data_IF_592097131650
#
_entry.id   IF_592097131650
#
_cell.length_a   1.000
_cell.length_b   1.000
_cell.length_c   1.000
_cell.angle_alpha   90.00
_cell.angle_beta   90.00
_cell.angle_gamma   90.00
#
_symmetry.space_group_name_H-M   'P 1'
#
loop_
_entity.id
_entity.type
_entity.pdbx_description
1 polymer ?
#
# COMPACT_ATOMS: atom_id res chain seq x y z
N UNK A 1 -32.26 -15.36 52.42
CA UNK A 1 -32.85 -14.52 52.80
C UNK A 1 -31.70 -12.95 52.15
N UNK A 2 -33.16 -12.36 51.27
CA UNK A 2 -32.16 -11.47 50.41
C UNK A 2 -31.53 -10.56 51.46
N UNK A 3 -30.34 -9.99 50.91
CA UNK A 3 -30.48 -8.15 51.13
C UNK A 3 -29.25 -7.53 50.57
N UNK A 4 -29.22 -6.69 49.39
CA UNK A 4 -27.95 -6.08 48.62
C UNK A 4 -28.78 -5.09 48.44
N UNK A 5 -28.36 -3.99 49.16
CA UNK A 5 -28.62 -2.46 49.03
C UNK A 5 -27.38 -1.72 48.43
N UNK A 6 -27.64 -0.68 47.68
CA UNK A 6 -27.76 0.13 47.22
C UNK A 6 -27.59 0.91 45.79
N UNK A 7 -28.30 2.17 46.10
CA UNK A 7 -28.66 3.46 45.23
C UNK A 7 -27.46 3.63 44.34
N UNK A 8 -28.06 3.95 43.29
CA UNK A 8 -27.62 4.77 42.56
C UNK A 8 -28.12 5.95 41.84
N UNK A 9 -28.26 7.09 42.62
CA UNK A 9 -28.30 8.25 41.83
C UNK A 9 -26.84 8.62 40.99
N UNK A 10 -27.63 9.69 39.89
CA UNK A 10 -26.74 10.84 39.93
C UNK A 10 -26.66 11.40 38.39
N UNK A 11 -26.94 12.53 37.67
CA UNK A 11 -26.81 13.36 36.69
C UNK A 11 -26.35 12.91 35.09
N UNK A 12 -27.39 13.66 34.56
CA UNK A 12 -27.39 14.05 33.28
C UNK A 12 -27.07 15.22 33.10
N UNK A 13 -25.77 15.35 32.60
CA UNK A 13 -25.11 16.83 31.99
C UNK A 13 -24.49 16.58 30.82
N UNK A 14 -24.87 16.82 30.00
CA UNK A 14 -24.73 16.49 28.22
C UNK A 14 -24.08 18.09 28.08
N UNK A 15 -22.84 18.63 28.46
CA UNK A 15 -22.77 20.18 28.02
C UNK A 15 -21.44 19.67 26.72
N UNK A 16 -21.65 21.18 26.13
CA UNK A 16 -20.34 21.44 25.20
C UNK A 16 -20.55 20.97 23.61
N UNK A 17 -20.73 21.88 22.87
CA UNK A 17 -20.53 22.45 22.06
C UNK A 17 -19.50 21.49 20.96
N UNK A 18 -20.34 21.44 19.58
CA UNK A 18 -18.84 20.64 18.37
C UNK A 18 -18.82 21.85 17.33
N UNK A 19 -18.36 23.29 17.29
CA UNK A 19 -18.12 24.09 16.19
C UNK A 19 -16.79 23.30 16.07
N UNK A 20 -16.46 22.56 15.07
CA UNK A 20 -15.39 22.19 14.48
C UNK A 20 -15.15 20.84 13.26
N UNK A 21 -15.81 21.43 12.16
CA UNK A 21 -16.04 20.95 11.08
C UNK A 21 -15.66 21.73 9.67
N UNK A 22 -14.49 21.81 9.14
CA UNK A 22 -13.90 22.53 8.05
C UNK A 22 -12.53 22.66 8.17
N UNK A 23 -11.77 21.85 8.62
CA UNK A 23 -10.50 21.96 9.03
C UNK A 23 -9.68 20.67 8.47
N UNK A 24 -10.24 19.74 8.65
CA UNK A 24 -9.46 18.48 8.34
C UNK A 24 -9.21 18.04 6.92
N UNK A 25 -9.62 18.28 5.63
CA UNK A 25 -9.17 17.56 4.64
C UNK A 25 -8.09 17.94 3.76
N UNK A 26 -7.34 19.27 4.12
CA UNK A 26 -6.51 19.74 3.42
C UNK A 26 -5.32 19.11 3.83
N UNK A 27 -5.06 18.61 4.79
CA UNK A 27 -4.08 17.74 5.72
C UNK A 27 -3.48 15.93 4.69
N UNK A 28 -4.51 15.51 4.54
CA UNK A 28 -4.83 13.83 4.09
C UNK A 28 -4.49 14.32 2.69
N UNK A 29 -5.01 14.88 1.48
CA UNK A 29 -4.21 15.33 0.34
C UNK A 29 -2.82 15.80 0.28
N UNK A 30 -2.30 16.48 1.03
CA UNK A 30 -0.38 16.48 0.72
C UNK A 30 -0.49 15.46 1.28
N UNK A 31 -0.72 14.58 2.23
CA UNK A 31 -0.28 13.32 2.33
C UNK A 31 -0.42 12.21 1.50
N UNK A 32 -1.61 12.41 0.78
CA UNK A 32 -2.03 11.37 -0.10
C UNK A 32 -1.15 12.01 -1.53
N UNK A 33 -0.92 13.29 -2.06
CA UNK A 33 0.60 13.72 -2.61
C UNK A 33 2.02 13.28 -2.43
N UNK A 34 2.06 13.46 -1.47
CA UNK A 34 3.78 12.97 -1.08
C UNK A 34 3.69 11.19 -0.91
N UNK A 35 2.93 10.35 -1.09
CA UNK A 35 2.88 9.20 -0.97
C UNK A 35 2.75 8.78 -2.44
N UNK A 36 1.86 9.67 -3.18
CA UNK A 36 1.72 9.27 -4.65
C UNK A 36 3.11 9.85 -5.44
N UNK A 37 3.60 10.75 -5.04
CA UNK A 37 4.96 11.48 -5.53
C UNK A 37 6.02 10.27 -4.64
N UNK A 38 6.04 9.81 -3.75
CA UNK A 38 7.30 9.25 -3.10
C UNK A 38 7.33 7.53 -3.61
N UNK A 39 6.49 7.28 -4.08
CA UNK A 39 6.36 6.37 -5.68
C UNK A 39 7.36 6.41 -6.51
N UNK A 40 8.31 6.01 -6.39
CA UNK A 40 8.88 5.80 -7.62
C UNK A 40 8.03 5.52 -9.21
N UNK A 41 7.53 6.86 -10.19
CA UNK A 41 6.81 6.59 -10.83
C UNK A 41 7.63 6.73 -11.72
N UNK A 42 8.26 5.59 -12.67
CA UNK A 42 9.17 4.99 -13.26
C UNK A 42 7.99 5.28 -14.54
N UNK A 43 7.38 6.23 -15.03
CA UNK A 43 6.79 7.01 -16.35
C UNK A 43 7.93 7.07 -17.58
N UNK A 44 8.32 5.73 -17.53
CA UNK A 44 9.14 5.45 -18.90
C UNK A 44 7.49 4.90 -19.74
N UNK A 45 7.22 5.62 -20.47
CA UNK A 45 5.83 5.59 -21.53
C UNK A 45 6.61 5.03 -22.66
N UNK A 46 7.67 4.01 -22.43
CA UNK A 46 8.03 3.19 -23.78
C UNK A 46 6.75 1.34 -24.14
N UNK A 47 6.45 1.52 -25.00
CA UNK A 47 5.95 0.01 -25.80
C UNK A 47 7.09 -1.30 -24.82
N UNK A 48 7.63 -0.54 -24.08
CA UNK A 48 8.63 -1.54 -23.16
C UNK A 48 8.23 -2.53 -22.02
N UNK A 49 8.16 -3.21 -21.91
CA UNK A 49 7.77 -3.75 -20.50
C UNK A 49 7.86 -3.14 -19.01
N UNK A 50 6.82 -2.40 -18.70
CA UNK A 50 7.11 -1.88 -16.98
C UNK A 50 7.76 -2.24 -16.01
N UNK A 51 8.21 -2.13 -15.21
CA UNK A 51 8.33 -2.27 -13.53
C UNK A 51 6.94 -3.22 -13.07
N UNK A 52 6.05 -2.35 -13.38
CA UNK A 52 4.65 -2.93 -12.87
C UNK A 52 3.83 -4.51 -13.23
N UNK A 53 4.59 -4.36 -14.85
CA UNK A 53 3.52 -5.70 -16.10
C UNK A 53 4.72 -6.27 -15.16
N UNK A 54 6.05 -6.29 -14.98
CA UNK A 54 6.98 -7.30 -14.63
C UNK A 54 6.50 -7.89 -13.43
N UNK A 55 6.29 -6.83 -12.29
CA UNK A 55 5.82 -7.40 -11.01
C UNK A 55 4.63 -8.25 -11.08
N UNK A 56 3.54 -7.58 -11.78
CA UNK A 56 2.53 -8.67 -12.00
C UNK A 56 2.46 -10.16 -12.87
N UNK A 57 3.29 -10.18 -13.72
CA UNK A 57 3.92 -11.46 -14.07
C UNK A 57 4.39 -12.04 -13.05
N UNK A 58 5.34 -11.74 -12.33
CA UNK A 58 6.09 -13.04 -11.36
C UNK A 58 5.56 -13.40 -10.55
N UNK A 59 4.40 -12.56 -10.13
CA UNK A 59 3.47 -12.94 -9.25
C UNK A 59 2.11 -13.64 -9.42
N UNK A 60 1.84 -13.77 -10.62
CA UNK A 60 1.10 -14.50 -11.17
C UNK A 60 1.68 -15.80 -11.64
N UNK A 61 2.81 -15.98 -11.77
CA UNK A 61 3.48 -17.11 -12.08
C UNK A 61 4.22 -17.84 -10.70
N UNK A 62 4.57 -16.96 -9.78
CA UNK A 62 5.19 -17.75 -8.80
C UNK A 62 4.16 -17.48 -7.62
N UNK A 63 3.13 -16.94 -7.34
CA UNK A 63 2.44 -15.74 -6.45
C UNK A 63 3.73 -15.20 -5.43
N UNK A 64 3.10 -14.70 -4.10
CA UNK A 64 3.71 -14.41 -2.70
C UNK A 64 3.63 -12.69 -3.27
N UNK A 65 4.40 -12.04 -2.33
CA UNK A 65 4.48 -10.78 -2.45
C UNK A 65 5.83 -10.06 -2.95
N UNK A 66 5.70 -8.73 -3.94
CA UNK A 66 6.50 -8.56 -4.13
C UNK A 66 7.71 -7.87 -3.31
N UNK A 67 9.17 -7.57 -3.23
CA UNK A 67 9.59 -6.69 -2.18
C UNK A 67 10.39 -6.11 -3.08
N UNK A 68 10.83 -6.31 -4.30
CA UNK A 68 11.56 -4.94 -4.73
C UNK A 68 11.79 -5.36 -6.56
N UNK A 69 11.69 -4.55 -7.22
CA UNK A 69 11.82 -4.25 -8.50
C UNK A 69 13.11 -3.92 -8.95
N UNK A 70 14.27 -4.18 -9.83
CA UNK A 70 15.12 -3.65 -10.23
C UNK A 70 14.91 -4.16 -11.85
N UNK A 71 15.76 -2.77 -12.54
CA UNK A 71 15.50 -2.85 -14.20
C UNK A 71 17.05 -3.24 -14.05
N UNK A 72 17.07 -4.59 -15.21
CA UNK A 72 18.50 -4.67 -15.96
C UNK A 72 18.16 -4.75 -17.50
N UNK A 73 19.32 -4.68 -18.03
CA UNK A 73 19.70 -4.67 -19.51
C UNK A 73 18.75 -5.28 -19.99
N UNK A 74 18.29 -6.48 -19.98
CA UNK A 74 17.25 -7.26 -20.86
C UNK A 74 15.82 -7.26 -20.20
N UNK A 75 15.79 -6.55 -19.38
CA UNK A 75 14.44 -6.29 -18.32
C UNK A 75 14.36 -5.86 -16.73
N UNK A 76 13.57 -7.00 -16.16
CA UNK A 76 13.25 -6.62 -14.73
C UNK A 76 13.69 -8.09 -14.06
N UNK A 77 14.51 -7.94 -13.11
CA UNK A 77 14.61 -8.62 -12.06
C UNK A 77 13.62 -8.48 -10.44
N UNK A 78 12.50 -9.22 -10.15
CA UNK A 78 11.48 -9.12 -9.43
C UNK A 78 11.58 -9.93 -8.02
N UNK A 79 12.00 -9.17 -7.38
CA UNK A 79 12.33 -10.02 -6.02
C UNK A 79 11.12 -10.95 -5.16
N UNK A 80 10.51 -11.72 -5.24
CA UNK A 80 9.54 -12.18 -4.66
C UNK A 80 9.50 -12.71 -3.05
N UNK A 81 8.65 -13.05 -1.87
CA UNK A 81 8.72 -13.63 -0.62
C UNK A 81 7.60 -14.46 -1.04
N UNK A 82 8.29 -15.61 -1.17
CA UNK A 82 7.05 -16.93 -1.73
C UNK A 82 7.10 -18.11 -0.32
N UNK A 83 6.32 -18.24 0.11
CA UNK A 83 6.41 -18.91 1.28
C UNK A 83 7.55 -19.17 2.35
N UNK A 84 7.66 -17.38 3.02
CA UNK A 84 8.63 -17.52 3.79
C UNK A 84 10.41 -17.26 2.61
N UNK A 85 10.29 -17.71 1.63
CA UNK A 85 11.76 -17.59 1.14
C UNK A 85 11.81 -16.49 0.16
N UNK A 86 12.88 -16.17 0.05
CA UNK A 86 13.27 -14.92 -1.14
C UNK A 86 13.59 -15.73 -2.21
N UNK A 87 13.20 -15.21 -3.39
CA UNK A 87 13.31 -15.86 -4.90
C UNK A 87 13.31 -14.39 -5.65
N UNK A 88 14.06 -14.90 -6.53
CA UNK A 88 15.16 -13.29 -7.41
C UNK A 88 14.20 -14.37 -8.87
N UNK A 89 13.24 -13.10 -9.45
CA UNK A 89 12.11 -14.17 -10.79
C UNK A 89 12.61 -12.96 -12.15
N UNK A 90 13.51 -13.45 -12.99
CA UNK A 90 13.82 -12.21 -13.98
C UNK A 90 13.14 -12.53 -15.26
N UNK A 91 11.86 -10.88 -15.48
CA UNK A 91 11.32 -11.17 -16.65
C UNK A 91 11.42 -10.26 -17.76
N UNK A 92 11.82 -10.41 -18.42
CA UNK A 92 12.80 -10.39 -20.07
C UNK A 92 11.64 -9.21 -20.90
N UNK A 93 11.90 -8.21 -21.34
CA UNK A 93 11.48 -7.00 -22.64
C UNK A 93 11.57 -7.99 -23.89
N UNK A 94 10.08 -8.29 -24.37
CA UNK A 94 10.15 -9.08 -25.47
C UNK A 94 11.07 -8.21 -26.54
N UNK A 95 11.15 -7.00 -26.55
CA UNK A 95 11.54 -5.90 -27.59
C UNK A 95 13.41 -6.64 -27.82
N UNK A 96 14.20 -7.01 -26.74
CA UNK A 96 15.03 -7.44 -26.48
C UNK A 96 15.86 -8.91 -27.14
N UNK A 97 14.82 -9.31 -27.61
CA UNK A 97 14.68 -10.89 -28.50
C UNK A 97 14.64 -10.62 -29.81
N UNK A 98 14.37 -9.22 -30.55
CA UNK A 98 14.21 -9.09 -32.17
C UNK A 98 15.50 -8.13 -32.56
#
# INVERSE_FOLDING_TARGET
MKRNITLFSLIAAFFSVGLGQLHAQSRDELLTRQLLEGLPQDQHVSADLSPSQAARQAKLEHGGEVLSIEQETQGYRVKLLVDGEVRFISVMNARVMN
#
